data_IF_675579570154
#
_entry.id   IF_675579570154
#
_cell.length_a   1.000
_cell.length_b   1.000
_cell.length_c   1.000
_cell.angle_alpha   90.00
_cell.angle_beta   90.00
_cell.angle_gamma   90.00
#
_symmetry.space_group_name_H-M   'P 1'
#
loop_
_entity.id
_entity.type
_entity.pdbx_description
1 polymer ?
#
# COMPACT_ATOMS: atom_id res chain seq x y z
N UNK A 1 16.23 3.57 -13.10
CA UNK A 1 18.35 4.20 -12.86
C UNK A 1 18.91 4.40 -13.63
N UNK A 2 19.48 3.21 -14.18
CA UNK A 2 20.70 2.69 -14.87
C UNK A 2 20.53 3.65 -16.37
N UNK A 3 19.38 3.59 -16.49
CA UNK A 3 18.76 4.42 -17.56
C UNK A 3 19.28 5.91 -17.18
N UNK A 4 18.81 6.45 -16.04
CA UNK A 4 19.07 7.98 -15.68
C UNK A 4 20.83 8.34 -15.53
N UNK A 5 21.21 7.71 -14.95
CA UNK A 5 22.61 7.15 -14.82
C UNK A 5 23.19 7.83 -15.79
N UNK A 6 22.91 6.35 -17.09
CA UNK A 6 23.52 6.68 -18.20
C UNK A 6 23.12 7.97 -18.88
N UNK A 7 22.38 8.61 -18.83
CA UNK A 7 21.62 9.73 -19.78
C UNK A 7 21.66 11.20 -18.87
N UNK A 8 22.70 11.05 -18.15
CA UNK A 8 22.64 11.77 -17.02
C UNK A 8 21.44 12.90 -16.57
N UNK A 9 20.31 11.46 -16.28
CA UNK A 9 18.70 12.36 -15.63
C UNK A 9 18.22 12.30 -14.73
N UNK A 10 17.07 12.49 -13.81
CA UNK A 10 16.39 12.40 -13.02
C UNK A 10 15.33 10.85 -13.28
N UNK A 11 15.33 10.54 -12.39
CA UNK A 11 14.51 9.40 -11.86
C UNK A 11 13.08 10.05 -11.37
N UNK A 12 11.62 9.71 -12.75
CA UNK A 12 10.05 9.89 -11.73
C UNK A 12 9.69 8.69 -12.04
N UNK A 13 8.93 8.49 -10.70
CA UNK A 13 7.72 7.42 -11.01
C UNK A 13 6.38 7.61 -11.13
N UNK A 14 5.28 7.67 -11.78
CA UNK A 14 4.22 8.36 -11.84
C UNK A 14 2.94 6.80 -11.18
N UNK A 15 1.69 7.38 -10.47
CA UNK A 15 1.10 6.54 -9.76
C UNK A 15 0.00 7.81 -9.88
N UNK A 16 -1.23 6.90 -10.24
CA UNK A 16 -2.99 6.92 -9.99
C UNK A 16 -3.29 7.37 -8.16
N UNK A 17 -3.62 8.26 -8.19
CA UNK A 17 -4.35 8.30 -7.02
C UNK A 17 -5.53 8.87 -7.17
N UNK A 18 -6.76 8.60 -7.04
CA UNK A 18 -6.97 7.09 -6.38
C UNK A 18 -6.44 6.46 -7.36
N UNK A 19 -6.29 4.55 -6.43
CA UNK A 19 -6.13 3.37 -7.88
C UNK A 19 -7.19 3.40 -8.92
N UNK A 20 -6.94 3.19 -9.75
CA UNK A 20 -8.23 2.89 -11.04
C UNK A 20 -8.98 2.14 -10.42
N UNK A 21 -8.84 0.56 -9.33
CA UNK A 21 -9.94 0.04 -8.54
C UNK A 21 -10.83 0.76 -7.89
N UNK A 22 -10.29 1.40 -6.90
CA UNK A 22 -10.80 2.81 -5.79
C UNK A 22 -11.62 3.38 -6.86
N UNK A 23 -10.99 4.19 -7.75
CA UNK A 23 -11.99 4.65 -8.29
C UNK A 23 -13.50 4.07 -9.59
N UNK A 24 -13.16 2.83 -9.66
CA UNK A 24 -14.16 1.99 -10.28
C UNK A 24 -15.17 1.18 -9.54
N UNK A 25 -14.32 1.14 -8.40
CA UNK A 25 -15.50 0.68 -7.45
C UNK A 25 -16.76 1.46 -7.02
N UNK A 26 -16.13 3.02 -6.68
CA UNK A 26 -17.34 4.32 -6.28
C UNK A 26 -18.32 4.32 -7.49
N UNK A 27 -18.17 4.62 -8.70
CA UNK A 27 -18.37 5.01 -10.29
C UNK A 27 -19.45 3.89 -10.77
N UNK A 28 -18.64 2.39 -10.98
CA UNK A 28 -19.70 1.17 -11.12
C UNK A 28 -20.66 0.48 -10.55
N UNK A 29 -20.49 0.36 -9.54
CA UNK A 29 -20.84 -0.31 -8.33
C UNK A 29 -20.39 0.40 -6.90
N UNK A 30 -21.03 0.82 -5.93
CA UNK A 30 -20.97 1.12 -4.56
C UNK A 30 -20.98 -0.17 -3.70
N UNK A 31 -21.39 -1.17 -4.09
CA UNK A 31 -21.08 -2.71 -3.52
C UNK A 31 -19.56 -3.20 -3.86
N UNK A 32 -18.83 -3.03 -4.85
CA UNK A 32 -17.61 -3.27 -5.38
C UNK A 32 -16.92 -2.85 -4.54
N UNK A 33 -16.09 -3.76 -3.51
CA UNK A 33 -15.33 -3.26 -2.52
C UNK A 33 -13.97 -3.39 -3.52
N UNK A 34 -13.21 -2.05 -3.32
CA UNK A 34 -11.51 -2.27 -4.25
C UNK A 34 -10.94 -3.26 -3.28
N UNK A 35 -9.45 -3.99 -3.91
CA UNK A 35 -8.71 -4.70 -3.33
C UNK A 35 -8.06 -3.67 -2.05
N UNK A 36 -7.66 -3.89 -0.92
CA UNK A 36 -7.15 -4.17 -0.19
C UNK A 36 -5.48 -3.54 -0.76
N UNK A 37 -5.39 -2.17 -0.14
CA UNK A 37 -3.44 -1.74 -0.46
C UNK A 37 -3.20 -2.89 0.07
N UNK A 38 -1.98 -3.21 -0.48
CA UNK A 38 -0.76 -3.54 0.42
C UNK A 38 0.16 -2.85 0.93
N UNK A 39 0.32 -1.24 0.42
CA UNK A 39 1.16 -0.86 0.93
C UNK A 39 0.49 0.78 0.95
N UNK A 40 0.25 1.38 1.79
CA UNK A 40 -0.45 2.85 1.99
C UNK A 40 0.55 3.63 1.39
N UNK A 41 0.00 5.20 0.54
CA UNK A 41 1.08 6.25 0.02
C UNK A 41 2.34 6.50 0.67
N UNK A 42 2.13 7.03 1.52
CA UNK A 42 3.20 7.55 2.66
C UNK A 42 4.10 6.31 2.93
N UNK A 43 3.85 5.28 3.08
CA UNK A 43 4.89 4.15 3.22
C UNK A 43 5.98 3.92 1.68
N UNK A 44 4.71 3.85 0.74
CA UNK A 44 5.40 3.52 -0.69
C UNK A 44 6.27 4.84 -0.88
N UNK A 45 5.90 6.07 -0.51
CA UNK A 45 6.90 7.25 -0.44
C UNK A 45 8.07 6.66 0.17
N UNK A 46 8.21 6.83 0.76
CA UNK A 46 9.31 6.20 1.85
C UNK A 46 10.26 4.99 1.41
N UNK A 47 9.72 4.08 0.76
CA UNK A 47 10.22 2.86 -0.26
C UNK A 47 10.82 3.87 -1.52
N UNK A 48 10.10 4.36 -2.18
CA UNK A 48 10.81 5.01 -3.48
C UNK A 48 11.81 6.35 -2.83
N UNK A 49 11.82 6.80 -1.93
CA UNK A 49 13.08 7.35 -1.08
C UNK A 49 14.14 6.38 -0.88
N UNK A 50 14.14 5.79 -0.61
CA UNK A 50 15.13 4.45 0.05
C UNK A 50 15.77 4.25 -1.29
N UNK A 51 14.94 4.01 -2.47
CA UNK A 51 15.12 3.65 -3.70
C UNK A 51 16.02 4.83 -4.72
N UNK A 52 15.99 6.21 -3.97
CA UNK A 52 16.81 7.07 -4.67
C UNK A 52 16.35 7.15 -5.55
N UNK A 53 14.63 7.47 -5.71
CA UNK A 53 13.76 8.04 -6.84
C UNK A 53 13.98 9.72 -6.80
N UNK A 54 13.87 10.46 -7.52
CA UNK A 54 14.49 11.70 -7.58
C UNK A 54 12.91 12.30 -7.03
N UNK A 55 11.90 11.86 -8.21
CA UNK A 55 10.57 11.94 -8.14
C UNK A 55 9.50 11.05 -8.21
N UNK A 56 8.22 11.63 -7.76
CA UNK A 56 7.14 10.80 -7.26
C UNK A 56 6.14 11.83 -8.55
N UNK A 57 5.27 11.43 -9.32
CA UNK A 57 4.40 12.46 -9.69
C UNK A 57 2.51 11.50 -9.66
N UNK A 58 2.31 11.99 -9.04
CA UNK A 58 0.50 11.36 -9.01
C UNK A 58 -0.55 12.09 -9.73
N UNK A 59 -0.92 11.31 -10.61
CA UNK A 59 -1.56 11.23 -11.65
C UNK A 59 -3.21 11.22 -10.98
N UNK A 60 -4.20 12.66 -11.03
CA UNK A 60 -5.47 12.21 -9.94
C UNK A 60 -6.58 11.41 -11.56
N UNK A 61 -6.65 10.03 -10.81
CA UNK A 61 -7.31 8.92 -11.41
C UNK A 61 -8.64 9.79 -11.11
N UNK A 62 -9.47 10.29 -12.50
CA UNK A 62 -10.67 11.13 -12.18
C UNK A 62 -11.71 10.81 -13.82
N UNK A 63 -12.71 11.19 -14.27
CA UNK A 63 -13.41 11.31 -15.65
C UNK A 63 -12.77 11.36 -16.83
N UNK A 64 -11.81 12.41 -16.67
CA UNK A 64 -10.74 13.22 -17.49
C UNK A 64 -9.55 11.89 -18.16
N UNK A 65 -9.22 11.54 -16.52
CA UNK A 65 -7.75 10.70 -16.77
C UNK A 65 -8.70 9.21 -17.88
N UNK A 66 -9.66 8.72 -17.27
CA UNK A 66 -10.29 7.92 -17.10
C UNK A 66 -10.67 7.39 -18.67
N UNK A 67 -11.35 8.61 -19.63
CA UNK A 67 -12.02 8.81 -20.67
C UNK A 67 -10.92 9.73 -21.79
N UNK A 68 -9.43 10.15 -21.22
CA UNK A 68 -8.33 10.11 -21.86
C UNK A 68 -8.30 9.10 -23.41
N UNK A 69 -7.71 9.61 -24.25
CA UNK A 69 -7.18 8.50 -25.36
C UNK A 69 -5.81 8.35 -25.27
N UNK A 70 -5.50 7.34 -25.95
CA UNK A 70 -4.38 6.97 -25.92
C UNK A 70 -3.32 8.07 -26.04
N UNK A 71 -3.30 8.85 -27.45
CA UNK A 71 -2.58 9.63 -28.27
C UNK A 71 -3.00 10.95 -27.59
N UNK A 72 -3.78 11.26 -26.25
CA UNK A 72 -3.98 12.47 -25.63
C UNK A 72 -3.28 12.18 -24.45
N UNK A 73 -3.03 11.03 -24.19
CA UNK A 73 -2.29 11.14 -23.08
C UNK A 73 -0.92 10.72 -23.02
N UNK A 74 -0.34 10.11 -24.54
CA UNK A 74 0.79 10.80 -24.77
C UNK A 74 0.98 12.28 -24.88
N UNK A 75 0.57 12.60 -25.41
CA UNK A 75 0.86 14.18 -26.07
C UNK A 75 0.33 15.65 -24.74
N UNK A 76 -0.45 14.73 -23.84
CA UNK A 76 -0.39 16.03 -22.60
C UNK A 76 0.49 15.46 -21.45
N UNK A 77 0.26 14.18 -21.28
CA UNK A 77 1.35 13.64 -19.72
C UNK A 77 2.63 13.86 -20.29
N UNK A 78 2.86 12.78 -21.62
CA UNK A 78 4.27 12.22 -21.73
C UNK A 78 5.31 13.17 -22.42
N UNK A 79 4.44 14.15 -23.58
CA UNK A 79 5.50 15.20 -24.16
C UNK A 79 5.44 16.47 -23.74
N UNK A 80 4.75 16.55 -22.51
CA UNK A 80 4.73 17.73 -21.22
C UNK A 80 6.63 17.48 -20.62
N UNK A 81 6.70 15.90 -20.28
CA UNK A 81 7.86 15.78 -19.70
C UNK A 81 9.52 15.82 -20.64
N UNK A 82 10.69 16.44 -20.54
CA UNK A 82 11.81 16.09 -21.25
C UNK A 82 12.11 14.65 -20.87
N UNK A 83 11.46 13.81 -21.77
CA UNK A 83 11.92 11.97 -20.95
C UNK A 83 13.05 11.81 -22.64
N UNK A 84 13.90 10.79 -21.62
CA UNK A 84 15.01 10.57 -22.40
C UNK A 84 15.04 8.96 -22.09
N UNK A 85 14.24 8.31 -21.56
CA UNK A 85 13.54 6.92 -21.76
C UNK A 85 12.45 6.51 -20.66
N UNK A 86 11.73 5.89 -21.11
CA UNK A 86 10.21 5.72 -20.27
C UNK A 86 10.42 3.66 -20.05
N UNK A 87 10.22 3.48 -18.90
CA UNK A 87 9.95 1.70 -18.47
C UNK A 87 8.59 1.47 -18.15
N UNK A 88 7.95 0.45 -18.39
CA UNK A 88 7.48 0.15 -18.29
C UNK A 88 6.71 -1.30 -18.11
N UNK A 89 5.84 -1.96 -17.46
CA UNK A 89 5.71 -3.83 -17.06
C UNK A 89 4.68 -3.80 -18.29
N UNK A 90 5.63 -5.44 -18.73
CA UNK A 90 5.11 -6.46 -19.90
C UNK A 90 3.80 -5.85 -20.32
N UNK A 91 2.57 -5.76 -18.81
CA UNK A 91 1.26 -5.62 -18.89
C UNK A 91 0.71 -4.54 -19.23
N UNK A 92 1.48 -3.37 -19.45
CA UNK A 92 0.83 -1.98 -19.09
C UNK A 92 0.23 -1.42 -20.51
N UNK A 93 -1.30 -1.07 -19.72
CA UNK A 93 -1.76 -0.39 -20.47
C UNK A 93 -2.57 0.78 -20.00
N UNK A 94 -2.98 2.08 -21.16
CA UNK A 94 -3.44 3.26 -20.71
C UNK A 94 -4.15 3.49 -21.88
N UNK A 95 -4.70 5.30 -21.25
CA UNK A 95 -6.12 5.43 -22.32
C UNK A 95 -6.95 4.55 -22.12
N UNK A 96 -8.08 5.73 -22.67
CA UNK A 96 -9.70 5.00 -22.55
C UNK A 96 -9.97 3.53 -22.84
N UNK A 97 -10.73 2.88 -21.98
CA UNK A 97 -10.75 1.43 -22.37
C UNK A 97 -9.50 0.33 -22.22
N UNK A 98 -8.32 1.19 -22.14
CA UNK A 98 -7.17 0.52 -21.96
C UNK A 98 -6.62 0.02 -23.52
N UNK A 99 -6.90 0.68 -24.31
CA UNK A 99 -6.22 0.84 -26.05
C UNK A 99 -5.03 0.66 -25.75
N UNK A 100 -4.02 1.52 -25.32
CA UNK A 100 -2.82 2.29 -25.38
C UNK A 100 -2.40 0.91 -24.91
N UNK A 101 -0.71 0.46 -25.72
CA UNK A 101 -0.21 -0.80 -24.90
C UNK A 101 1.44 -0.35 -25.44
N UNK A 102 2.12 -0.92 -24.77
CA UNK A 102 3.63 -0.83 -25.19
C UNK A 102 3.79 -0.63 -26.57
N UNK A 103 3.53 -1.41 -27.28
CA UNK A 103 3.71 -1.07 -28.49
C UNK A 103 3.49 0.56 -29.41
N UNK A 104 2.33 0.65 -28.80
CA UNK A 104 2.40 2.42 -29.37
C UNK A 104 3.02 3.01 -28.40
N UNK A 105 3.80 2.80 -27.46
CA UNK A 105 4.58 3.38 -26.90
C UNK A 105 6.11 3.36 -27.39
N UNK A 106 6.14 2.16 -27.73
CA UNK A 106 7.72 2.12 -28.92
C UNK A 106 7.55 2.94 -30.02
N UNK A 107 6.68 2.45 -30.84
CA UNK A 107 6.25 3.50 -31.94
C UNK A 107 7.06 4.82 -31.89
N UNK A 108 5.95 5.65 -30.32
CA UNK A 108 5.97 6.94 -30.40
C UNK A 108 7.36 7.26 -29.60
N UNK A 109 7.77 6.24 -28.90
CA UNK A 109 9.79 6.68 -28.18
C UNK A 109 10.85 6.96 -29.68
N UNK A 110 10.52 5.83 -30.61
CA UNK A 110 11.11 5.95 -31.75
C UNK A 110 11.10 7.18 -32.57
N UNK A 111 10.25 7.60 -32.67
CA UNK A 111 9.56 8.81 -33.48
C UNK A 111 10.34 10.08 -32.72
N UNK A 112 10.31 10.32 -31.32
CA UNK A 112 10.56 11.51 -30.50
C UNK A 112 12.27 10.97 -30.15
N UNK A 113 13.02 9.93 -30.14
CA UNK A 113 14.17 9.29 -29.69
C UNK A 113 14.50 8.78 -28.53
N UNK A 114 13.23 8.54 -27.96
CA UNK A 114 12.73 8.49 -26.25
C UNK A 114 13.01 6.71 -25.79
N UNK A 115 13.70 5.81 -25.46
CA UNK A 115 14.39 4.78 -25.09
C UNK A 115 12.92 3.96 -24.61
N UNK A 116 12.02 3.05 -25.00
CA UNK A 116 10.94 2.77 -24.34
C UNK A 116 11.09 1.19 -24.56
N UNK A 117 11.53 0.68 -22.75
CA UNK A 117 11.76 -0.32 -22.74
C UNK A 117 10.48 -1.07 -22.18
N UNK A 118 10.32 -2.60 -21.61
CA UNK A 118 9.76 -3.00 -20.56
C UNK A 118 10.57 -3.96 -19.50
N UNK A 119 9.82 -3.48 -18.36
CA UNK A 119 10.45 -4.68 -17.57
C UNK A 119 10.38 -5.68 -17.49
N UNK A 120 11.29 -6.43 -17.44
CA UNK A 120 11.37 -8.20 -16.91
C UNK A 120 10.10 -8.81 -16.12
N UNK A 121 9.74 -9.81 -16.18
CA UNK A 121 8.46 -10.19 -15.36
C UNK A 121 9.45 -10.99 -14.09
N UNK A 122 9.69 -10.52 -13.04
CA UNK A 122 10.13 -10.98 -11.90
C UNK A 122 9.17 -12.62 -11.56
N UNK A 123 9.79 -13.16 -11.36
CA UNK A 123 8.88 -14.47 -10.59
C UNK A 123 10.01 -14.98 -9.42
N UNK A 124 9.15 -15.94 -8.69
CA UNK A 124 9.61 -16.66 -7.60
C UNK A 124 8.91 -18.20 -7.26
N UNK A 125 9.23 -19.08 -7.45
CA UNK A 125 9.12 -20.43 -7.42
C UNK A 125 8.29 -20.85 -8.62
N UNK A 126 8.73 -20.06 -9.61
CA UNK A 126 8.28 -20.35 -11.53
C UNK A 126 6.77 -19.47 -11.31
N UNK A 127 6.55 -18.91 -10.27
CA UNK A 127 5.13 -18.10 -10.54
C UNK A 127 5.87 -16.35 -10.82
N UNK A 128 4.88 -15.67 -11.48
CA UNK A 128 5.23 -14.32 -11.74
C UNK A 128 4.76 -13.77 -9.76
N UNK A 129 5.67 -12.48 -9.34
CA UNK A 129 5.62 -12.02 -8.32
C UNK A 129 4.15 -11.13 -8.73
N UNK A 130 3.47 -10.59 -8.36
CA UNK A 130 2.37 -9.60 -8.13
C UNK A 130 1.65 -8.97 -7.45
N UNK A 131 0.83 -8.00 -7.43
CA UNK A 131 0.35 -7.61 -6.17
C UNK A 131 -0.92 -8.18 -5.75
N UNK A 132 -1.95 -9.32 -6.44
CA UNK A 132 -2.94 -10.09 -6.30
C UNK A 132 -2.18 -11.47 -5.49
N UNK A 133 -1.23 -11.81 -6.10
CA UNK A 133 -0.42 -12.91 -5.06
C UNK A 133 0.33 -12.33 -3.53
N UNK A 134 0.52 -11.64 -3.37
CA UNK A 134 1.19 -11.13 -2.33
C UNK A 134 -0.35 -10.56 -1.40
N UNK A 135 -1.72 -9.91 -1.64
CA UNK A 135 -2.45 -10.06 -1.17
C UNK A 135 -3.09 -11.56 -1.11
N UNK A 136 -2.72 -12.64 -1.80
CA UNK A 136 -3.34 -13.99 -0.89
C UNK A 136 -2.18 -14.35 -0.09
N UNK A 137 -1.31 -14.05 -0.14
CA UNK A 137 -0.59 -14.63 0.75
C UNK A 137 -0.67 -14.15 1.88
N UNK A 138 -0.79 -12.64 2.11
CA UNK A 138 -1.17 -11.98 3.29
C UNK A 138 -2.65 -11.97 3.65
N UNK A 139 -3.60 -12.14 2.81
CA UNK A 139 -5.17 -12.79 3.32
C UNK A 139 -5.11 -14.35 4.38
N UNK A 140 -4.41 -15.08 3.37
CA UNK A 140 -4.08 -16.41 4.16
C UNK A 140 -2.87 -16.18 5.23
N UNK A 141 -3.02 -15.13 5.68
CA UNK A 141 -1.58 -14.93 6.82
C UNK A 141 -0.09 -15.37 6.98
N UNK A 142 0.14 -16.20 5.28
CA UNK A 142 1.65 -16.35 4.92
C UNK A 142 2.94 -15.38 5.15
N UNK A 143 3.19 -14.38 5.94
CA UNK A 143 3.77 -13.68 6.19
C UNK A 143 5.19 -13.95 5.77
N UNK A 144 6.23 -14.61 5.53
CA UNK A 144 7.04 -15.51 5.24
C UNK A 144 7.15 -15.37 3.56
N UNK A 145 6.22 -16.35 2.65
CA UNK A 145 5.91 -15.89 1.78
C UNK A 145 5.78 -14.74 1.13
N UNK A 146 5.13 -13.70 1.76
CA UNK A 146 4.19 -12.10 1.32
C UNK A 146 5.68 -11.71 1.53
N UNK A 147 6.62 -11.86 2.50
CA UNK A 147 7.90 -11.19 2.85
C UNK A 147 8.77 -11.58 1.57
N UNK A 148 9.44 -12.73 0.78
CA UNK A 148 9.73 -13.13 -0.02
C UNK A 148 9.59 -12.13 -1.43
N UNK A 149 7.70 -12.29 -1.90
CA UNK A 149 7.39 -11.87 -2.68
C UNK A 149 7.69 -10.25 -2.69
N UNK A 150 7.48 -9.70 -1.45
CA UNK A 150 7.89 -8.50 -1.43
C UNK A 150 9.25 -7.89 -0.81
N UNK A 151 10.09 -8.61 -1.02
CA UNK A 151 11.73 -8.56 -0.87
C UNK A 151 12.07 -7.50 0.77
N UNK A 152 10.98 -7.88 1.24
CA UNK A 152 10.97 -7.00 2.68
C UNK A 152 9.59 -7.82 3.84
N UNK A 153 9.77 -7.48 5.06
CA UNK A 153 8.90 -8.44 6.03
C UNK A 153 7.82 -7.06 5.62
N UNK A 154 5.98 -7.43 5.53
CA UNK A 154 4.98 -6.88 5.73
C UNK A 154 5.06 -5.72 7.15
N UNK A 155 4.80 -4.41 6.82
CA UNK A 155 4.71 -3.42 7.86
C UNK A 155 3.69 -2.32 7.56
N UNK A 156 3.63 -2.06 8.27
CA UNK A 156 2.62 -0.79 8.45
C UNK A 156 3.08 0.60 9.44
N UNK A 157 3.28 1.50 8.80
CA UNK A 157 3.42 2.84 9.91
C UNK A 157 2.29 3.69 9.63
N UNK A 158 1.87 4.28 10.87
CA UNK A 158 0.68 5.18 11.24
C UNK A 158 1.53 6.33 12.77
N UNK A 159 0.56 7.03 12.75
CA UNK A 159 0.77 8.52 13.50
C UNK A 159 -0.61 7.49 14.67
N UNK A 160 -0.07 7.31 15.90
CA UNK A 160 -1.25 7.24 17.30
C UNK A 160 -1.47 8.09 17.39
N UNK A 161 -3.19 7.73 17.92
CA UNK A 161 -4.18 8.65 17.77
C UNK A 161 -5.27 8.40 19.09
N UNK A 162 -5.72 9.14 19.76
CA UNK A 162 -6.30 8.90 20.42
C UNK A 162 -7.59 8.00 20.15
N UNK A 163 -7.66 7.04 21.35
CA UNK A 163 -8.72 5.63 21.10
C UNK A 163 -9.63 6.30 22.25
N UNK A 164 -10.94 4.96 22.32
CA UNK A 164 -11.71 5.12 23.33
C UNK A 164 -11.33 4.73 24.82
N UNK A 165 -10.22 4.53 24.52
CA UNK A 165 -9.40 3.89 26.09
C UNK A 165 -9.59 2.96 27.00
N UNK A 166 -10.82 2.31 26.44
CA UNK A 166 -10.96 0.97 26.63
C UNK A 166 -10.13 -0.14 27.50
N UNK A 167 -9.44 -0.22 26.87
CA UNK A 167 -8.22 -0.80 27.44
C UNK A 167 -7.33 -0.62 28.62
N UNK A 168 -7.43 0.73 28.85
CA UNK A 168 -6.79 1.40 30.00
C UNK A 168 -8.01 0.48 31.19
N UNK A 169 -8.54 0.58 31.62
CA UNK A 169 -9.52 -0.07 32.19
C UNK A 169 -9.65 -1.11 32.71
N UNK A 170 -8.73 -2.19 31.67
CA UNK A 170 -8.04 -3.46 32.17
C UNK A 170 -6.64 -3.64 32.09
N UNK A 171 -6.06 -2.48 32.25
CA UNK A 171 -4.22 -2.37 32.69
C UNK A 171 -4.09 -2.71 31.24
N UNK A 172 -4.42 -3.18 30.10
CA UNK A 172 -3.61 -3.72 28.88
C UNK A 172 -3.97 -2.17 28.04
N UNK A 173 -3.38 -1.06 28.03
CA UNK A 173 -3.35 -0.15 27.44
C UNK A 173 -3.22 -0.54 25.63
N UNK A 174 -3.99 0.18 24.24
CA UNK A 174 -3.58 0.01 23.13
C UNK A 174 -3.17 1.30 22.84
N UNK A 175 -2.33 1.40 22.06
CA UNK A 175 -2.18 2.57 20.86
C UNK A 175 -2.98 2.60 19.36
N UNK A 176 -4.06 3.60 19.76
CA UNK A 176 -4.54 2.97 18.17
C UNK A 176 -3.31 3.97 16.89
N UNK A 177 -3.92 2.98 15.89
CA UNK A 177 -2.73 3.57 15.44
C UNK A 177 -3.73 4.14 13.96
N UNK A 178 -3.71 5.61 13.44
CA UNK A 178 -4.14 6.02 11.91
C UNK A 178 -4.17 5.22 10.88
N UNK A 179 -5.20 4.73 10.47
CA UNK A 179 -5.72 4.26 9.46
C UNK A 179 -6.44 4.76 8.16
N UNK A 180 -5.69 5.81 7.09
CA UNK A 180 -6.71 6.36 6.32
C UNK A 180 -7.62 5.58 5.46
N UNK A 181 -8.39 5.84 5.41
CA UNK A 181 -9.97 4.68 5.09
C UNK A 181 -9.50 3.39 4.13
N UNK A 182 -8.62 2.93 4.35
CA UNK A 182 -7.95 1.95 3.74
C UNK A 182 -7.67 0.45 3.95
N UNK A 183 -8.55 -0.79 3.50
CA UNK A 183 -8.52 -1.42 3.84
C UNK A 183 -6.97 -2.18 4.19
N UNK A 184 -6.55 -3.01 4.85
CA UNK A 184 -5.08 -3.76 4.60
C UNK A 184 -5.45 -5.21 4.41
N UNK A 185 -4.71 -5.60 3.93
CA UNK A 185 -5.15 -7.68 2.72
C UNK A 185 -4.70 -8.46 4.28
N UNK A 186 -5.14 -8.17 5.87
CA UNK A 186 -5.00 -8.84 7.13
C UNK A 186 -6.44 -8.59 7.76
N UNK A 187 -6.58 -9.43 8.45
CA UNK A 187 -7.68 -9.38 9.71
C UNK A 187 -7.41 -10.28 11.02
N UNK A 188 -7.52 -9.89 12.17
CA UNK A 188 -7.61 -10.44 13.13
C UNK A 188 -6.40 -10.08 14.41
N UNK A 189 -6.17 -11.02 14.76
CA UNK A 189 -4.80 -10.60 16.02
C UNK A 189 -3.85 -11.12 15.92
N UNK A 190 -2.61 -10.46 16.08
CA UNK A 190 -1.32 -10.93 15.07
C UNK A 190 -0.50 -10.62 16.49
N UNK A 191 0.66 -11.40 16.52
CA UNK A 191 2.29 -11.15 17.18
C UNK A 191 2.79 -9.93 15.96
N UNK A 192 3.37 -9.01 16.40
CA UNK A 192 3.86 -7.90 16.17
C UNK A 192 5.25 -7.16 16.88
N UNK A 193 5.82 -7.46 15.89
CA UNK A 193 7.34 -6.35 16.36
C UNK A 193 7.12 -4.85 15.89
N UNK A 194 7.24 -3.98 17.05
CA UNK A 194 7.01 -2.51 16.82
C UNK A 194 8.09 -1.72 17.10
N UNK A 195 8.45 -1.05 16.23
CA UNK A 195 9.47 0.28 15.93
C UNK A 195 8.89 1.45 16.08
N UNK A 196 9.23 1.87 17.66
CA UNK A 196 8.92 3.66 18.34
C UNK A 196 10.01 4.42 18.37
N UNK A 197 10.50 5.43 17.52
CA UNK A 197 11.54 6.38 16.92
C UNK A 197 12.98 4.77 17.38
N UNK A 198 13.59 4.55 18.11
CA UNK A 198 15.07 3.60 18.82
C UNK A 198 14.63 2.83 19.16
N UNK A 199 12.92 2.39 19.71
CA UNK A 199 13.23 1.27 20.54
C UNK A 199 12.24 0.10 19.46
N UNK A 200 12.53 -0.89 20.22
CA UNK A 200 12.07 -1.97 19.26
C UNK A 200 11.01 -2.57 20.61
N UNK A 201 9.92 -2.85 20.52
CA UNK A 201 9.08 -3.31 21.58
C UNK A 201 8.52 -4.68 20.62
N UNK A 202 8.16 -5.48 21.42
CA UNK A 202 6.59 -7.34 20.85
C UNK A 202 5.51 -6.51 21.46
N UNK A 203 4.74 -6.84 20.66
CA UNK A 203 3.09 -6.68 21.40
C UNK A 203 2.20 -7.66 20.70
N UNK A 204 1.38 -7.35 20.90
CA UNK A 204 -0.25 -7.98 20.09
C UNK A 204 -0.59 -6.61 19.04
N UNK A 205 -1.19 -6.53 18.03
CA UNK A 205 -2.12 -5.92 17.50
C UNK A 205 -3.45 -6.41 17.00
N UNK A 206 -4.23 -6.04 17.20
CA UNK A 206 -5.41 -6.01 16.33
C UNK A 206 -5.98 -5.58 15.48
N UNK A 207 -6.01 -6.23 14.68
CA UNK A 207 -6.66 -5.42 12.89
C UNK A 207 -8.26 -5.44 12.74
N UNK A 208 -8.91 -4.36 13.05
CA UNK A 208 -10.65 -4.90 12.87
C UNK A 208 -11.39 -3.73 12.10
N UNK A 209 -12.62 -4.03 12.37
CA UNK A 209 -13.38 -2.90 11.54
C UNK A 209 -14.13 -2.71 13.00
N UNK A 210 -14.85 -1.14 12.90
CA UNK A 210 -15.38 -0.49 13.81
C UNK A 210 -16.88 -0.26 13.13
N UNK A 211 -17.71 -0.60 13.08
CA UNK A 211 -19.25 -0.21 13.41
C UNK A 211 -19.52 1.92 13.12
N UNK A 212 -19.63 2.26 11.96
CA UNK A 212 -20.29 3.77 12.14
C UNK A 212 -21.00 3.87 11.39
N UNK A 213 -21.65 5.10 11.46
CA UNK A 213 -23.38 6.00 10.52
C UNK A 213 -22.77 5.52 9.13
N UNK A 214 -21.95 5.91 8.59
CA UNK A 214 -21.35 5.29 7.55
C UNK A 214 -20.82 3.98 6.64
N UNK A 215 -21.07 3.17 7.70
CA UNK A 215 -20.40 1.72 7.26
C UNK A 215 -19.32 1.34 8.17
N UNK A 216 -18.41 0.48 8.12
CA UNK A 216 -17.19 0.04 8.51
C UNK A 216 -15.87 0.89 8.39
N UNK A 217 -15.21 1.03 9.61
CA UNK A 217 -14.17 1.82 9.58
C UNK A 217 -12.99 0.79 9.69
N UNK A 218 -11.65 0.86 9.51
CA UNK A 218 -10.98 -0.27 9.57
C UNK A 218 -10.16 0.64 10.73
N UNK A 219 -9.48 -0.46 11.77
CA UNK A 219 -9.09 -0.16 13.22
C UNK A 219 -7.79 -0.94 13.40
N UNK A 220 -6.60 -0.14 13.67
CA UNK A 220 -5.77 -1.23 14.16
C UNK A 220 -5.07 -0.63 15.68
N UNK A 221 -5.45 -1.21 16.51
CA UNK A 221 -4.79 -1.24 18.33
C UNK A 221 -3.73 -2.08 18.11
N UNK A 222 -3.01 -1.58 18.84
CA UNK A 222 -1.68 -2.20 19.30
C UNK A 222 -1.30 -1.95 20.75
N UNK A 223 -1.34 -3.28 21.10
CA UNK A 223 -0.74 -3.80 22.91
C UNK A 223 1.08 -3.47 23.05
N UNK A 224 1.45 -2.90 23.48
CA UNK A 224 2.88 -2.67 23.51
C UNK A 224 3.32 -3.80 24.57
N UNK A 225 4.32 -5.08 24.71
CA UNK A 225 4.46 -5.33 25.99
C UNK A 225 5.35 -4.44 26.86
N UNK A 226 5.67 -4.36 28.10
CA UNK A 226 5.79 -3.72 29.30
C UNK A 226 6.51 -2.49 28.81
N UNK A 227 5.51 -1.67 28.13
CA UNK A 227 5.23 -0.53 27.75
C UNK A 227 4.43 0.47 28.55
N UNK A 228 4.92 1.32 28.96
CA UNK A 228 3.53 2.36 30.09
C UNK A 228 4.21 4.01 29.61
N UNK A 229 4.88 4.21 28.31
CA UNK A 229 5.03 5.89 27.60
C UNK A 229 3.79 6.02 27.36
N UNK A 230 3.96 7.88 27.14
CA UNK A 230 3.14 8.59 26.87
C UNK A 230 3.21 8.62 25.17
N UNK A 231 3.03 8.07 24.46
CA UNK A 231 3.29 8.00 22.88
C UNK A 231 2.50 8.87 21.93
N UNK A 232 1.18 9.07 21.93
CA UNK A 232 0.28 10.21 21.77
C UNK A 232 0.99 10.94 20.44
N UNK A 233 0.73 10.95 19.35
CA UNK A 233 0.74 11.96 18.52
C UNK A 233 2.42 11.54 17.72
N UNK A 234 3.19 10.38 18.31
CA UNK A 234 3.90 9.72 17.52
C UNK A 234 4.00 9.08 16.57
N UNK A 235 4.85 8.24 15.69
CA UNK A 235 4.66 7.22 15.02
C UNK A 235 5.31 6.12 15.35
N UNK A 236 4.37 5.11 15.53
CA UNK A 236 4.85 3.48 14.89
C UNK A 236 4.55 3.01 13.86
N UNK A 237 5.99 2.03 13.74
CA UNK A 237 6.05 1.19 12.61
C UNK A 237 5.90 -0.41 13.15
N UNK A 238 4.63 -1.11 12.60
CA UNK A 238 4.09 -2.70 13.50
C UNK A 238 4.82 -3.36 12.08
N UNK A 239 5.82 -4.35 12.42
CA UNK A 239 5.86 -5.45 11.69
C UNK A 239 4.43 -6.50 11.61
N UNK A 240 4.01 -7.15 11.11
CA UNK A 240 2.74 -8.48 11.72
C UNK A 240 4.29 -9.58 11.19
N UNK A 241 4.26 -10.46 12.16
CA UNK A 241 4.82 -11.61 12.54
C UNK A 241 4.02 -12.92 12.43
N UNK A 242 2.67 -13.18 13.07
CA UNK A 242 2.57 -14.20 12.97
C UNK A 242 0.66 -14.21 13.44
N UNK A 243 -0.50 -14.15 12.94
CA UNK A 243 -1.81 -14.68 13.52
C UNK A 243 -1.51 -15.37 14.58
N UNK A 244 -2.35 -14.55 15.72
CA UNK A 244 -3.04 -15.41 16.72
C UNK A 244 -4.43 -16.25 16.92
N UNK A 245 -5.27 -15.65 15.94
CA UNK A 245 -6.73 -15.07 16.31
C UNK A 245 -7.41 -14.74 15.35
N UNK A 246 -8.23 -15.14 15.01
CA UNK A 246 -9.37 -14.25 14.45
C UNK A 246 -9.75 -12.96 15.21
N UNK A 247 -10.75 -12.01 14.88
CA UNK A 247 -11.26 -11.16 15.52
C UNK A 247 -12.36 -11.86 16.61
N UNK A 248 -12.56 -11.41 17.84
CA UNK A 248 -13.75 -11.99 18.09
C UNK A 248 -14.31 -10.82 18.85
N UNK A 249 -15.83 -11.03 19.14
CA UNK A 249 -16.77 -9.76 20.49
C UNK A 249 -16.10 -10.51 21.21
N UNK A 250 -16.05 -9.88 22.57
CA UNK A 250 -16.54 -10.14 23.89
C UNK A 250 -17.87 -9.50 24.50
N UNK A 251 -18.34 -10.45 25.71
CA UNK A 251 -19.69 -9.81 25.73
C UNK A 251 -19.28 -9.09 27.48
N UNK A 252 -17.90 -9.27 28.09
CA UNK A 252 -17.31 -8.27 28.68
C UNK A 252 -15.68 -8.37 28.47
N UNK A 253 -15.21 -7.22 29.58
CA UNK A 253 -13.68 -7.09 29.41
C UNK A 253 -13.29 -8.24 30.68
N UNK A 254 -14.03 -9.36 31.50
CA UNK A 254 -12.99 -10.39 31.83
C UNK A 254 -12.47 -11.44 31.27
N UNK A 255 -13.71 -11.37 30.42
CA UNK A 255 -13.76 -12.29 29.05
C UNK A 255 -12.24 -11.99 28.13
N UNK A 256 -12.24 -10.67 28.00
CA UNK A 256 -11.11 -10.00 27.22
C UNK A 256 -9.76 -10.48 27.87
N UNK A 257 -9.64 -10.11 29.84
CA UNK A 257 -8.45 -10.19 29.94
C UNK A 257 -7.64 -11.81 30.22
N UNK A 258 -9.27 -12.94 30.02
CA UNK A 258 -8.57 -14.13 30.25
C UNK A 258 -8.48 -14.97 28.98
N UNK A 259 -8.17 -14.14 27.83
CA UNK A 259 -7.49 -14.89 26.64
C UNK A 259 -6.40 -13.88 26.05
#
# INVERSE_FOLDING_TARGET
KNNAQKYNAKTIVFFTEPHAAEYFSKVRDKNQIPPPRICPWREKFQLLKKSKIDFACFLKFNSKLRTMSPDDFISQILDSINLVSFTVGDDFRFGAGRKGDTDLLKNWGEKKGILVENTETITLDGQRVSSTRIREELLNNNFNNAEKLLGRPYTFSGKIVHGQHLGRTINIPTANIWLPNQRLPIKGVYAVKCKLNDLSLNGIANMGVRPTVGGEKPVLEVHLFEFNENIYSQRIRVKFVEKIRDEKKFDNLDMLKSQ
#
